data_IF_918193687766
#
_entry.id   IF_918193687766
#
_cell.length_a   1.000
_cell.length_b   1.000
_cell.length_c   1.000
_cell.angle_alpha   90.00
_cell.angle_beta   90.00
_cell.angle_gamma   90.00
#
_symmetry.space_group_name_H-M   'P 1'
#
loop_
_entity.id
_entity.type
_entity.pdbx_description
1 polymer ?
#
# COMPACT_ATOMS: atom_id res chain seq x y z
N UNK A 1 -15.09 -44.68 53.28
CA UNK A 1 -14.04 -44.18 53.85
C UNK A 1 -12.94 -44.58 52.16
N UNK A 2 -12.63 -44.35 51.36
CA UNK A 2 -12.77 -42.52 50.31
C UNK A 2 -12.51 -43.08 48.76
N UNK A 3 -13.53 -42.71 47.96
CA UNK A 3 -13.08 -43.00 46.70
C UNK A 3 -12.47 -42.22 46.03
N UNK A 4 -11.15 -42.12 45.35
CA UNK A 4 -10.04 -41.25 44.93
C UNK A 4 -10.70 -41.19 43.55
N UNK A 5 -11.20 -39.80 43.58
CA UNK A 5 -11.73 -39.10 42.11
C UNK A 5 -10.48 -38.99 41.65
N UNK A 6 -9.79 -39.64 40.44
CA UNK A 6 -8.69 -39.44 39.41
C UNK A 6 -9.45 -38.39 38.67
N UNK A 7 -9.25 -37.17 38.76
CA UNK A 7 -9.89 -35.75 38.24
C UNK A 7 -8.40 -35.56 37.21
N UNK A 8 -9.09 -35.89 36.22
CA UNK A 8 -9.06 -35.56 34.37
C UNK A 8 -8.33 -34.31 34.88
N UNK A 9 -7.26 -33.54 35.27
CA UNK A 9 -7.07 -32.25 34.56
C UNK A 9 -7.12 -32.17 33.31
N UNK A 10 -8.70 -31.64 32.37
CA UNK A 10 -8.52 -31.02 31.33
C UNK A 10 -8.15 -29.80 31.32
N UNK A 11 -6.82 -29.35 31.16
CA UNK A 11 -6.44 -27.84 30.88
C UNK A 11 -5.12 -27.40 29.92
N UNK A 12 -5.81 -27.02 29.02
CA UNK A 12 -4.48 -25.32 28.58
C UNK A 12 -3.89 -26.38 27.58
N UNK A 13 -4.29 -26.70 26.28
CA UNK A 13 -3.69 -27.27 24.99
C UNK A 13 -4.34 -26.72 23.80
N UNK A 14 -5.13 -25.90 23.59
CA UNK A 14 -5.75 -24.87 22.59
C UNK A 14 -5.05 -24.16 22.31
N UNK A 15 -4.36 -23.20 22.76
CA UNK A 15 -3.24 -22.05 22.50
C UNK A 15 -2.09 -22.69 21.56
N UNK A 16 -1.92 -24.06 21.32
CA UNK A 16 -0.71 -24.42 20.78
C UNK A 16 -1.13 -25.29 19.40
N UNK A 17 -2.57 -25.44 19.21
CA UNK A 17 -2.49 -26.14 18.01
C UNK A 17 -2.52 -25.38 16.63
N UNK A 18 -3.12 -24.44 17.05
CA UNK A 18 -3.00 -23.28 15.81
C UNK A 18 -2.17 -22.53 16.00
N UNK A 19 -0.81 -22.04 16.69
CA UNK A 19 0.20 -21.44 16.33
C UNK A 19 0.94 -22.71 16.28
N UNK A 20 1.17 -24.30 16.15
CA UNK A 20 1.97 -24.95 15.75
C UNK A 20 1.27 -25.36 14.16
N UNK A 21 -0.04 -25.08 13.82
CA UNK A 21 -0.23 -24.90 12.32
C UNK A 21 0.22 -24.08 11.41
N UNK A 22 -0.12 -23.23 12.00
CA UNK A 22 0.52 -21.68 11.29
C UNK A 22 2.49 -22.08 11.35
N UNK A 23 3.12 -22.50 12.41
CA UNK A 23 4.21 -22.41 12.28
C UNK A 23 4.99 -23.43 11.35
N UNK A 24 4.14 -24.31 11.35
CA UNK A 24 4.21 -25.79 10.29
C UNK A 24 4.22 -24.99 8.74
N UNK A 25 2.87 -24.11 8.57
CA UNK A 25 2.67 -23.13 7.40
C UNK A 25 3.45 -22.47 7.20
N UNK A 26 4.57 -22.14 7.44
CA UNK A 26 5.50 -21.35 7.44
C UNK A 26 5.98 -21.56 5.93
N UNK A 27 5.65 -20.97 4.76
CA UNK A 27 6.07 -21.35 2.98
C UNK A 27 7.57 -20.77 3.30
N UNK A 28 8.66 -21.67 3.46
CA UNK A 28 9.70 -21.41 3.28
C UNK A 28 9.96 -20.99 2.10
N UNK A 29 10.03 -19.81 1.78
CA UNK A 29 10.26 -18.91 0.21
C UNK A 29 11.52 -19.71 0.20
N UNK A 30 12.10 -20.03 -1.10
CA UNK A 30 13.38 -20.06 -1.64
C UNK A 30 14.31 -18.64 -1.01
N UNK A 31 15.60 -18.86 -0.91
CA UNK A 31 16.11 -17.90 -0.17
C UNK A 31 16.36 -16.35 -1.41
N UNK A 32 16.41 -17.26 -2.58
CA UNK A 32 16.52 -15.91 -3.67
C UNK A 32 14.58 -15.14 -3.68
N UNK A 33 13.95 -15.44 -3.42
CA UNK A 33 12.79 -15.10 -3.06
C UNK A 33 12.80 -13.72 -1.78
N UNK A 34 13.92 -14.04 -1.09
CA UNK A 34 13.89 -13.09 0.46
C UNK A 34 14.51 -12.13 0.10
N UNK A 35 16.03 -12.78 -0.83
CA UNK A 35 16.97 -11.56 -1.35
C UNK A 35 16.93 -10.88 -1.94
N UNK A 36 15.53 -11.15 -3.13
CA UNK A 36 15.39 -10.02 -3.90
C UNK A 36 14.62 -9.07 -3.27
N UNK A 37 13.54 -9.65 -2.70
CA UNK A 37 12.35 -8.42 -1.67
C UNK A 37 13.34 -7.78 -0.97
N UNK A 38 14.16 -8.04 -0.21
CA UNK A 38 15.25 -7.48 0.72
C UNK A 38 16.01 -6.31 -0.30
N UNK A 39 16.14 -6.76 -1.45
CA UNK A 39 17.16 -5.50 -2.19
C UNK A 39 16.08 -4.60 -2.80
N UNK A 40 14.89 -5.01 -3.30
CA UNK A 40 13.65 -4.20 -3.43
C UNK A 40 13.20 -3.42 -2.44
N UNK A 41 13.14 -3.75 -1.22
CA UNK A 41 12.76 -2.75 -0.28
C UNK A 41 13.90 -1.58 0.36
N UNK A 42 14.82 -2.13 0.48
CA UNK A 42 16.10 -1.38 0.54
C UNK A 42 15.93 -0.26 -0.83
N UNK A 43 15.96 -0.75 -1.74
CA UNK A 43 16.02 0.28 -2.91
C UNK A 43 14.69 1.48 -2.90
N UNK A 44 13.36 0.74 -2.36
CA UNK A 44 12.59 1.99 -2.44
C UNK A 44 12.72 2.74 -1.28
N UNK A 45 12.96 1.78 -0.15
CA UNK A 45 12.57 2.53 0.85
C UNK A 45 14.44 3.82 1.16
N UNK A 46 15.49 3.23 0.36
CA UNK A 46 16.61 4.26 0.49
C UNK A 46 15.79 5.76 -0.84
N UNK A 47 15.17 5.37 -1.86
CA UNK A 47 14.42 6.55 -2.81
C UNK A 47 13.65 7.69 -1.67
N UNK A 48 12.53 6.75 -1.14
CA UNK A 48 12.21 7.26 -0.27
C UNK A 48 12.88 8.36 0.60
N UNK A 49 13.46 7.93 1.32
CA UNK A 49 14.37 8.13 3.02
C UNK A 49 14.88 10.19 1.65
N UNK A 50 15.70 9.54 0.64
CA UNK A 50 16.16 10.73 0.22
C UNK A 50 15.44 11.69 -0.39
N UNK A 51 13.90 11.60 -0.60
CA UNK A 51 12.96 12.92 -0.96
C UNK A 51 12.19 13.15 0.53
N UNK A 52 12.15 12.03 1.63
CA UNK A 52 12.16 12.59 3.18
C UNK A 52 12.89 13.23 4.13
N UNK A 53 13.63 14.99 3.39
CA UNK A 53 14.31 15.65 4.01
C UNK A 53 13.71 16.37 5.41
N UNK A 54 14.29 17.06 6.46
CA UNK A 54 13.39 17.48 7.32
C UNK A 54 12.43 18.96 7.06
N UNK A 55 12.73 19.69 5.71
CA UNK A 55 11.58 20.51 5.10
C UNK A 55 11.23 19.18 4.05
N UNK A 56 10.12 19.00 4.19
CA UNK A 56 9.40 18.27 2.50
C UNK A 56 9.16 19.51 1.82
N UNK A 57 9.70 19.21 1.01
CA UNK A 57 9.26 19.89 -0.61
C UNK A 57 7.73 19.52 -0.93
N UNK A 58 7.36 20.60 -1.54
CA UNK A 58 5.75 20.32 -1.92
C UNK A 58 5.58 20.62 -3.18
N UNK A 59 5.07 20.25 -3.87
CA UNK A 59 4.80 20.28 -5.31
C UNK A 59 3.38 20.41 -5.72
N UNK A 60 3.15 21.26 -6.90
CA UNK A 60 1.52 21.51 -6.69
C UNK A 60 0.99 20.71 -8.03
N UNK A 61 -0.43 19.66 -8.03
CA UNK A 61 -0.65 18.53 -9.04
C UNK A 61 -2.10 19.25 -9.50
N UNK A 62 -1.76 19.24 -10.64
CA UNK A 62 -3.48 19.79 -11.51
C UNK A 62 -4.24 18.87 -11.90
N UNK A 63 -5.26 18.73 -11.03
CA UNK A 63 -6.10 17.77 -11.77
C UNK A 63 -7.75 18.52 -12.90
N UNK A 64 -6.91 17.58 -13.78
CA UNK A 64 -7.58 17.66 -15.21
C UNK A 64 -8.72 16.89 -15.67
N UNK A 65 -9.13 15.84 -14.37
CA UNK A 65 -9.90 14.57 -15.08
C UNK A 65 -11.32 15.22 -15.14
N UNK A 66 -12.05 14.08 -15.49
CA UNK A 66 -13.67 14.33 -14.74
C UNK A 66 -13.98 13.80 -13.89
N UNK A 67 -14.74 14.25 -13.33
CA UNK A 67 -15.58 15.61 -13.21
C UNK A 67 -14.41 16.81 -12.83
N UNK A 68 -14.98 17.41 -13.76
CA UNK A 68 -14.16 18.75 -14.03
C UNK A 68 -14.01 19.47 -12.74
N UNK A 69 -12.99 19.39 -12.00
CA UNK A 69 -12.59 20.25 -10.71
C UNK A 69 -11.85 21.06 -10.65
N UNK A 70 -11.01 21.47 -11.41
CA UNK A 70 -9.89 22.51 -11.45
C UNK A 70 -9.09 22.60 -10.66
N UNK A 71 -9.49 21.62 -9.78
CA UNK A 71 -8.57 21.48 -8.24
C UNK A 71 -7.06 21.19 -8.32
N UNK A 72 -6.29 22.28 -7.23
CA UNK A 72 -4.70 21.74 -7.73
C UNK A 72 -4.55 21.49 -6.03
N UNK A 73 -3.77 20.04 -6.05
CA UNK A 73 -3.50 19.91 -4.54
C UNK A 73 -1.43 19.85 -4.70
N UNK A 74 -1.46 20.23 -3.27
CA UNK A 74 -0.24 20.54 -2.95
C UNK A 74 0.21 19.26 -2.26
N UNK A 75 1.30 18.43 -2.58
CA UNK A 75 1.32 17.00 -2.63
C UNK A 75 3.04 17.14 -2.06
N UNK A 76 3.53 15.85 -1.26
CA UNK A 76 4.87 16.06 -1.32
C UNK A 76 5.94 15.27 -2.19
N UNK A 77 6.69 15.98 -2.90
CA UNK A 77 7.94 15.44 -3.77
C UNK A 77 8.32 14.55 -3.28
N UNK A 78 8.16 13.63 -4.21
CA UNK A 78 8.75 12.08 -4.13
C UNK A 78 8.22 11.04 -3.34
N UNK A 79 7.33 11.50 -2.43
CA UNK A 79 6.90 10.35 -1.10
C UNK A 79 5.37 10.23 -1.81
N UNK A 80 4.36 11.33 -2.05
CA UNK A 80 3.02 11.49 -1.97
C UNK A 80 2.88 11.03 -3.99
N UNK A 81 1.74 9.64 -3.74
CA UNK A 81 1.46 9.13 -5.17
C UNK A 81 0.59 9.60 -5.50
N UNK A 82 0.21 9.19 -6.69
CA UNK A 82 -1.37 9.53 -7.40
C UNK A 82 -2.59 8.90 -6.50
N UNK A 83 -2.42 7.78 -6.48
CA UNK A 83 -3.17 7.02 -5.27
C UNK A 83 -3.51 8.34 -3.72
N UNK A 84 -2.64 8.34 -3.70
CA UNK A 84 -2.78 9.58 -2.33
C UNK A 84 -3.68 10.83 -2.62
N UNK A 85 -3.39 10.96 -4.15
CA UNK A 85 -4.04 12.67 -4.91
C UNK A 85 -5.63 12.35 -5.14
N UNK A 86 -5.79 11.00 -5.29
CA UNK A 86 -7.47 10.02 -5.21
C UNK A 86 -7.90 10.26 -4.06
N UNK A 87 -7.26 10.03 -3.06
CA UNK A 87 -7.80 10.48 -1.60
C UNK A 87 -8.44 11.77 -1.05
N UNK A 88 -7.57 12.66 -1.41
CA UNK A 88 -7.63 13.98 -1.54
C UNK A 88 -9.20 14.33 -2.44
N UNK A 89 -9.28 13.92 -3.47
CA UNK A 89 -10.52 14.50 -4.46
C UNK A 89 -11.95 13.42 -4.26
N UNK A 90 -11.54 12.22 -4.01
CA UNK A 90 -13.15 11.77 -3.19
C UNK A 90 -12.66 9.73 -3.41
N UNK A 91 -13.65 9.16 -2.26
CA UNK A 91 -13.22 7.87 -2.01
C UNK A 91 -13.65 6.87 -3.79
N UNK A 92 -14.30 7.98 -4.38
CA UNK A 92 -14.64 7.14 -5.44
C UNK A 92 -13.73 6.90 -6.56
N UNK A 93 -12.93 8.04 -6.81
CA UNK A 93 -11.55 8.27 -7.77
C UNK A 93 -10.66 7.48 -6.80
N UNK A 94 -10.53 6.98 -5.58
CA UNK A 94 -9.58 6.30 -4.70
C UNK A 94 -9.64 4.55 -5.13
N UNK A 95 -11.29 4.24 -5.15
CA UNK A 95 -11.36 3.07 -5.88
C UNK A 95 -11.58 2.70 -6.99
N UNK A 96 -12.06 3.36 -8.15
CA UNK A 96 -12.27 3.34 -9.48
C UNK A 96 -10.53 3.28 -9.83
N UNK A 97 -9.76 4.23 -9.69
CA UNK A 97 -8.89 4.64 -10.34
C UNK A 97 -7.78 3.23 -10.48
N UNK A 98 -7.06 3.00 -11.83
CA UNK A 98 -6.50 1.75 -12.10
C UNK A 98 -5.14 2.55 -12.46
N UNK A 99 -5.34 3.57 -13.21
CA UNK A 99 -4.00 4.01 -13.26
C UNK A 99 -3.88 5.58 -13.70
N UNK A 100 -2.77 6.38 -13.43
CA UNK A 100 -3.00 7.92 -13.57
C UNK A 100 -2.05 7.97 -14.93
N UNK A 101 -2.61 9.05 -15.25
CA UNK A 101 -2.31 10.07 -16.15
C UNK A 101 -1.14 11.68 -15.98
N UNK A 102 -0.37 10.76 -16.16
CA UNK A 102 0.57 12.26 -15.57
C UNK A 102 1.07 13.12 -16.47
N UNK A 103 0.91 14.58 -16.98
CA UNK A 103 1.10 14.90 -18.13
C UNK A 103 0.88 14.10 -19.19
N UNK A 104 -0.26 13.33 -19.25
CA UNK A 104 -0.57 12.61 -20.30
C UNK A 104 0.13 11.61 -20.26
N UNK A 105 0.85 10.85 -19.90
CA UNK A 105 1.72 9.63 -19.90
C UNK A 105 1.22 8.73 -18.76
N UNK A 106 0.89 7.49 -19.32
CA UNK A 106 0.89 6.29 -18.06
C UNK A 106 2.11 6.41 -17.21
N UNK A 107 1.03 6.30 -16.01
CA UNK A 107 2.05 6.35 -14.40
C UNK A 107 1.08 5.47 -13.66
N UNK A 108 2.19 4.28 -13.08
CA UNK A 108 1.11 3.36 -11.60
C UNK A 108 0.78 4.48 -10.37
N UNK A 109 -0.01 3.88 -10.13
CA UNK A 109 -0.86 4.94 -9.08
C UNK A 109 -0.06 4.73 -8.10
N UNK A 110 0.77 3.82 -7.47
CA UNK A 110 1.65 3.92 -5.81
C UNK A 110 3.17 3.99 -6.55
N UNK A 111 3.08 5.14 -7.47
CA UNK A 111 4.59 5.30 -7.61
C UNK A 111 4.64 6.91 -7.61
N UNK A 112 5.35 7.56 -6.81
CA UNK A 112 5.52 8.98 -6.37
C UNK A 112 5.69 9.62 -7.39
N UNK A 113 5.27 11.04 -7.11
CA UNK A 113 5.09 12.00 -7.83
C UNK A 113 6.53 12.94 -7.95
N UNK A 114 7.45 13.26 -8.69
CA UNK A 114 9.00 13.93 -8.36
C UNK A 114 8.51 15.11 -9.20
N UNK A 115 7.87 16.14 -9.61
CA UNK A 115 7.48 17.04 -10.36
C UNK A 115 6.19 17.44 -10.16
N UNK A 116 5.77 19.09 -10.84
CA UNK A 116 4.33 19.64 -10.93
C UNK A 116 3.99 19.56 -11.90
N UNK A 117 2.59 18.65 -12.04
CA UNK A 117 2.50 17.75 -12.91
C UNK A 117 0.58 17.86 -13.09
N UNK A 118 0.35 18.24 -14.45
CA UNK A 118 -1.21 17.93 -14.67
C UNK A 118 -1.71 16.43 -14.25
N UNK A 119 -2.44 15.92 -13.68
CA UNK A 119 -2.99 14.08 -13.20
C UNK A 119 -4.30 14.11 -13.79
N UNK A 120 -4.52 12.96 -14.21
CA UNK A 120 -6.10 12.63 -14.62
C UNK A 120 -6.40 11.30 -14.14
N UNK A 121 -7.32 10.18 -14.09
CA UNK A 121 -7.56 9.06 -14.08
C UNK A 121 -8.11 8.37 -14.98
N UNK A 122 -7.33 6.78 -15.09
CA UNK A 122 -8.38 5.72 -16.27
C UNK A 122 -8.81 4.93 -14.87
N UNK A 123 -9.95 4.86 -15.33
CA UNK A 123 -10.92 3.68 -14.66
C UNK A 123 -11.17 2.67 -15.70
N UNK A 124 -11.24 1.37 -15.15
CA UNK A 124 -11.92 0.75 -16.20
C UNK A 124 -13.42 1.43 -16.52
N UNK A 125 -14.00 0.67 -17.85
CA UNK A 125 -15.56 1.06 -18.63
C UNK A 125 -16.22 0.18 -17.76
N UNK A 126 -17.23 0.77 -17.25
CA UNK A 126 -18.43 -0.08 -16.72
C UNK A 126 -19.21 0.03 -17.87
N UNK A 127 -18.69 -0.88 -18.63
CA UNK A 127 -20.19 -1.00 -19.68
C UNK A 127 -21.55 -1.21 -19.02
N UNK A 128 -22.18 -0.85 -19.04
CA UNK A 128 -24.29 -0.66 -18.80
C UNK A 128 -24.34 -1.53 -19.63
#
# INVERSE_FOLDING_TARGET
MTLRVFRRTFSHNLVDVTRLVNAAEFKDYPSYVFKQSKRWWELKNGAMRSSMTPNVQRIDVAYTGYPKSDAVLSMAKGISTPHDCAKHLSQLLQDRSVLALVNGMPHDMHRPLTCECNLDFIHFKVSF
#
